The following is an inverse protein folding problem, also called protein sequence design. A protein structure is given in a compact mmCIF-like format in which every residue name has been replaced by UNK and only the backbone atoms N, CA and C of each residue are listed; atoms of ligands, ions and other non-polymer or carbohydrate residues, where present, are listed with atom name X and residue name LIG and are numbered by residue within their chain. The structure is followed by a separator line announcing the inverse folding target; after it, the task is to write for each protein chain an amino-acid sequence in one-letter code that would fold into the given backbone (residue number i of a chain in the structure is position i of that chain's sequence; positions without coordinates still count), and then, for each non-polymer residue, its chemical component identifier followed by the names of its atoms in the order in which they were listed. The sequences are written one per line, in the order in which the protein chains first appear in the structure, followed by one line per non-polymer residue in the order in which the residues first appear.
data_IF_687063435728
#
_entry.id   IF_687063435728
#
_cell.length_a   1.000
_cell.length_b   1.000
_cell.length_c   1.000
_cell.angle_alpha   90.00
_cell.angle_beta   90.00
_cell.angle_gamma   90.00
#
_symmetry.space_group_name_H-M   'P 1'
#
loop_
_entity.id
_entity.type
_entity.pdbx_description
1 polymer ?
#
# COMPACT_ATOMS: atom_id res chain seq x y z
N UNK A 1 14.90 26.22 30.71
CA UNK A 1 14.64 24.54 30.31
C UNK A 1 13.53 23.49 31.16
N UNK A 2 13.35 22.74 30.80
CA UNK A 2 12.11 21.71 31.60
C UNK A 2 13.21 20.82 31.49
N UNK A 3 13.52 20.61 33.15
CA UNK A 3 13.85 19.25 33.51
C UNK A 3 13.65 18.17 32.83
N UNK A 4 13.98 17.29 32.24
CA UNK A 4 12.85 15.93 32.19
C UNK A 4 13.50 15.23 33.22
N UNK A 5 12.00 15.43 33.68
CA UNK A 5 11.24 13.98 34.57
C UNK A 5 11.62 12.97 34.10
N UNK A 6 12.04 12.15 34.30
CA UNK A 6 12.16 10.90 34.07
C UNK A 6 10.93 9.98 34.88
N UNK A 7 9.80 9.88 34.31
CA UNK A 7 8.58 9.26 34.82
C UNK A 7 8.64 7.83 34.86
N UNK A 8 8.56 6.81 35.69
CA UNK A 8 8.47 5.63 35.22
C UNK A 8 7.50 4.49 34.73
N UNK A 9 7.78 4.68 33.16
CA UNK A 9 6.76 4.60 32.53
C UNK A 9 6.67 2.47 32.76
N UNK A 10 5.79 2.07 32.46
CA UNK A 10 5.72 0.76 32.49
C UNK A 10 5.91 0.25 30.68
N UNK A 11 7.28 -0.47 31.03
CA UNK A 11 8.28 -0.92 28.95
C UNK A 11 7.07 -1.91 28.66
N UNK A 12 5.97 -2.10 27.81
CA UNK A 12 5.59 -3.25 26.97
C UNK A 12 6.50 -3.86 26.47
N UNK A 13 6.74 -5.01 27.29
CA UNK A 13 7.67 -6.00 26.46
C UNK A 13 7.47 -7.06 25.50
N UNK A 14 7.73 -6.46 24.20
CA UNK A 14 6.97 -7.25 23.13
C UNK A 14 8.04 -8.56 22.68
N UNK A 15 9.44 -8.54 23.36
CA UNK A 15 9.61 -9.70 22.39
C UNK A 15 10.53 -10.01 23.94
N UNK A 16 10.96 -11.37 24.03
CA UNK A 16 12.47 -12.16 24.68
C UNK A 16 13.80 -11.41 24.65
N UNK A 17 14.13 -10.93 23.20
CA UNK A 17 15.14 -10.46 22.98
C UNK A 17 15.28 -8.76 23.79
N UNK A 18 14.11 -8.20 23.78
CA UNK A 18 13.87 -6.75 24.13
C UNK A 18 14.33 -7.15 25.72
N UNK A 19 13.63 -8.07 26.53
CA UNK A 19 14.03 -8.26 27.99
C UNK A 19 15.28 -8.91 28.51
N UNK A 20 16.07 -9.88 27.46
CA UNK A 20 17.49 -10.26 27.60
C UNK A 20 18.56 -8.58 27.67
N UNK A 21 18.02 -7.94 26.74
CA UNK A 21 18.54 -6.54 26.59
C UNK A 21 18.43 -5.34 27.28
N UNK A 22 17.46 -5.59 27.99
CA UNK A 22 17.02 -4.55 29.14
C UNK A 22 17.67 -5.06 30.76
N UNK A 23 17.89 -6.36 30.82
CA UNK A 23 18.52 -6.68 31.76
C UNK A 23 20.50 -6.79 31.74
N UNK A 24 20.92 -7.00 30.40
CA UNK A 24 22.27 -7.02 30.71
C UNK A 24 22.47 -5.60 30.42
N UNK A 25 21.86 -4.25 29.86
CA UNK A 25 22.29 -2.84 30.22
C UNK A 25 22.42 -2.34 31.76
N UNK A 26 21.27 -3.27 32.54
CA UNK A 26 20.74 -2.86 33.86
C UNK A 26 22.03 -3.09 35.01
N UNK A 27 22.90 -4.30 34.16
CA UNK A 27 24.10 -4.44 35.04
C UNK A 27 24.94 -3.46 34.74
N UNK A 28 25.42 -2.67 33.68
CA UNK A 28 26.38 -1.98 33.53
C UNK A 28 26.08 -0.51 34.49
N UNK A 29 27.23 0.26 35.41
CA UNK A 29 27.68 1.06 36.22
C UNK A 29 27.32 2.46 35.63
N UNK A 30 26.71 3.34 36.31
CA UNK A 30 26.64 4.42 35.77
C UNK A 30 28.37 5.20 35.85
N UNK A 31 28.83 5.96 34.79
CA UNK A 31 30.28 6.69 34.59
C UNK A 31 29.47 8.03 35.76
N UNK A 32 31.23 8.28 36.47
CA UNK A 32 31.47 9.75 37.02
C UNK A 32 31.47 11.13 36.31
N UNK A 33 31.17 12.29 36.21
CA UNK A 33 31.64 12.97 35.65
C UNK A 33 33.53 13.31 35.12
N UNK A 34 33.59 12.61 36.56
CA UNK A 34 35.12 12.85 36.00
C UNK A 34 35.62 11.82 35.29
N UNK A 35 35.14 10.87 35.10
CA UNK A 35 35.56 9.54 34.59
C UNK A 35 34.92 9.54 33.12
N UNK A 36 33.61 10.48 32.84
CA UNK A 36 32.65 11.22 31.48
C UNK A 36 34.30 11.98 30.77
N UNK A 37 34.79 12.96 31.32
CA UNK A 37 35.97 13.87 30.87
C UNK A 37 37.00 13.05 30.50
N UNK A 38 37.99 12.13 31.46
CA UNK A 38 38.58 11.15 30.87
C UNK A 38 38.69 10.40 29.67
N UNK A 39 37.77 9.38 29.70
CA UNK A 39 37.63 8.68 28.86
C UNK A 39 37.08 9.60 27.21
N UNK A 40 36.49 10.99 27.26
CA UNK A 40 36.03 11.80 26.05
C UNK A 40 37.97 12.48 25.55
N UNK A 41 38.82 12.22 26.63
CA UNK A 41 40.14 12.56 26.56
C UNK A 41 40.66 11.72 25.41
N UNK A 42 40.35 10.00 26.23
CA UNK A 42 41.17 8.98 25.42
C UNK A 42 40.01 8.59 24.08
N UNK A 43 39.02 8.99 24.30
CA UNK A 43 38.10 9.22 22.68
C UNK A 43 38.74 9.76 21.78
N UNK A 44 39.40 11.08 22.09
CA UNK A 44 39.98 12.26 20.89
C UNK A 44 41.25 11.49 21.09
N UNK A 45 41.80 10.43 21.62
CA UNK A 45 43.43 10.02 21.05
C UNK A 45 43.30 8.74 20.28
N UNK A 46 41.75 8.33 20.14
CA UNK A 46 41.69 7.30 19.22
C UNK A 46 41.31 5.85 19.93
N UNK A 47 41.31 6.04 21.29
CA UNK A 47 40.98 4.63 22.19
C UNK A 47 39.74 4.08 21.65
N UNK A 48 39.54 3.13 21.28
CA UNK A 48 38.33 2.63 20.99
C UNK A 48 37.28 1.45 22.27
N UNK A 49 38.36 1.27 23.12
CA UNK A 49 37.94 0.91 24.51
C UNK A 49 36.98 1.51 25.35
N UNK A 50 37.52 3.07 25.75
CA UNK A 50 36.83 4.18 26.02
C UNK A 50 35.85 4.61 25.56
N UNK A 51 35.47 4.36 23.87
CA UNK A 51 34.48 5.11 23.42
C UNK A 51 33.06 3.81 23.97
N UNK A 52 33.78 2.58 23.36
CA UNK A 52 33.00 1.45 24.21
C UNK A 52 32.25 1.45 25.44
N UNK A 53 32.96 2.02 26.31
CA UNK A 53 32.94 2.23 27.96
C UNK A 53 32.03 3.32 27.64
N UNK A 54 32.25 4.45 27.29
CA UNK A 54 31.30 5.83 27.08
C UNK A 54 29.89 5.37 26.57
N UNK A 55 29.93 4.53 25.51
CA UNK A 55 28.62 4.47 25.00
C UNK A 55 27.55 3.44 25.54
N UNK A 56 28.22 2.17 26.53
CA UNK A 56 27.78 1.21 27.44
C UNK A 56 26.89 1.67 28.25
N UNK A 57 27.70 2.73 29.17
CA UNK A 57 27.46 2.97 30.27
C UNK A 57 26.21 3.82 30.44
N UNK A 58 26.05 4.51 29.00
CA UNK A 58 24.97 5.92 28.53
C UNK A 58 23.52 5.04 27.51
N UNK A 59 23.52 3.14 27.75
CA UNK A 59 22.71 2.82 26.80
C UNK A 59 21.09 3.15 27.58
N UNK A 60 21.36 2.97 29.16
CA UNK A 60 20.03 2.61 29.74
C UNK A 60 19.03 4.36 29.24
N UNK A 61 20.17 5.23 28.93
CA UNK A 61 19.53 6.99 28.94
C UNK A 61 19.18 6.83 27.63
N UNK A 62 19.35 5.96 26.43
CA UNK A 62 18.52 5.66 24.70
C UNK A 62 17.51 5.20 25.01
N UNK A 63 17.06 4.18 26.15
CA UNK A 63 16.15 3.14 26.25
C UNK A 63 14.85 4.79 26.99
N UNK A 64 15.77 5.34 27.62
CA UNK A 64 14.20 5.89 28.38
C UNK A 64 14.14 7.32 27.26
N UNK A 65 14.22 7.61 26.43
CA UNK A 65 14.49 8.45 25.34
C UNK A 65 13.66 8.22 24.54
N UNK A 66 13.44 6.37 23.95
CA UNK A 66 13.27 6.06 22.70
C UNK A 66 11.81 5.43 23.11
N UNK A 67 11.46 5.27 24.69
CA UNK A 67 10.07 4.91 25.02
C UNK A 67 8.90 6.35 25.01
N UNK A 68 10.26 7.55 24.58
CA UNK A 68 8.93 8.83 24.54
C UNK A 68 8.18 8.93 22.74
N UNK A 69 8.92 7.97 22.15
CA UNK A 69 8.39 7.91 20.52
C UNK A 69 7.32 6.30 20.56
N UNK A 70 7.26 5.98 21.34
CA UNK A 70 6.59 4.74 21.50
C UNK A 70 5.66 5.04 20.71
N UNK A 71 4.77 3.73 19.39
CA UNK A 71 3.72 4.08 18.92
C UNK A 71 3.35 4.92 17.59
N UNK A 72 4.83 5.37 17.29
CA UNK A 72 4.95 5.99 15.88
C UNK A 72 5.49 5.33 14.75
N UNK A 73 4.94 3.91 14.98
CA UNK A 73 5.13 3.03 13.94
C UNK A 73 6.63 2.13 13.52
N UNK A 74 7.21 2.66 14.60
CA UNK A 74 8.33 1.52 14.30
C UNK A 74 8.16 0.65 15.84
N UNK A 75 8.88 -0.47 15.29
CA UNK A 75 9.21 -0.97 16.81
C UNK A 75 10.17 -0.14 17.93
N UNK A 76 9.87 -0.52 19.52
CA UNK A 76 10.76 0.10 20.51
C UNK A 76 12.26 -0.27 20.50
N UNK A 77 12.27 -1.59 19.98
CA UNK A 77 13.83 -2.55 20.22
C UNK A 77 14.41 -1.36 18.52
N UNK A 78 14.09 -1.38 17.44
CA UNK A 78 14.29 -0.59 16.05
C UNK A 78 14.67 1.33 16.57
N UNK A 79 13.51 1.99 17.50
CA UNK A 79 14.10 3.03 18.04
C UNK A 79 15.49 3.28 19.26
N UNK A 80 15.34 1.98 19.58
CA UNK A 80 16.54 1.93 20.55
C UNK A 80 18.03 1.96 19.62
N UNK A 81 17.83 0.82 18.85
CA UNK A 81 19.58 0.54 17.67
C UNK A 81 19.47 1.83 17.24
N UNK A 82 18.49 2.87 16.69
CA UNK A 82 18.29 3.92 15.50
C UNK A 82 18.74 5.16 17.19
N UNK A 83 18.41 5.06 17.99
CA UNK A 83 18.90 5.83 19.39
C UNK A 83 20.68 5.67 19.59
N UNK A 84 21.10 4.45 19.74
CA UNK A 84 22.01 4.21 19.86
C UNK A 84 23.35 4.49 18.75
N UNK A 85 22.37 4.71 17.35
CA UNK A 85 23.59 5.28 16.36
C UNK A 85 23.89 6.55 17.06
N UNK A 86 22.55 7.10 17.35
CA UNK A 86 22.64 8.60 17.56
C UNK A 86 23.72 8.70 18.71
N UNK A 87 23.31 7.97 19.97
CA UNK A 87 24.47 7.80 20.64
C UNK A 87 26.10 7.63 20.14
N UNK A 88 26.37 7.15 19.80
CA UNK A 88 27.29 6.57 19.25
C UNK A 88 28.27 7.73 18.36
N UNK A 89 27.54 8.67 17.45
CA UNK A 89 27.52 9.98 16.31
C UNK A 89 27.80 11.06 17.56
N UNK A 90 27.06 10.94 18.79
CA UNK A 90 27.47 11.80 19.74
C UNK A 90 28.85 11.75 20.41
N UNK A 91 28.94 10.14 20.72
CA UNK A 91 30.44 10.09 21.54
C UNK A 91 31.62 10.89 20.75
N UNK A 92 31.50 10.55 19.28
CA UNK A 92 32.61 11.17 18.68
C UNK A 92 32.80 12.46 18.40
N UNK A 93 31.95 13.05 18.67
CA UNK A 93 31.62 14.69 18.09
C UNK A 93 31.39 15.49 19.58
N UNK A 94 31.58 15.13 20.95
CA UNK A 94 31.22 15.43 22.50
C UNK A 94 32.83 16.24 22.41
N UNK A 95 32.62 17.36 22.99
CA UNK A 95 33.80 18.23 23.25
C UNK A 95 33.59 18.72 24.52
N UNK A 96 34.36 17.89 25.54
CA UNK A 96 34.73 18.08 27.10
C UNK A 96 34.83 19.57 27.97
N UNK A 97 35.82 20.60 26.82
CA UNK A 97 35.85 21.63 26.93
C UNK A 97 34.89 22.46 27.78
N UNK A 98 33.90 22.40 26.68
CA UNK A 98 32.82 22.97 26.70
C UNK A 98 31.49 23.64 28.28
N UNK A 99 32.58 22.70 28.78
CA UNK A 99 31.57 22.73 30.51
C UNK A 99 30.53 21.43 30.68
N UNK A 100 29.79 21.12 29.39
CA UNK A 100 28.14 20.22 29.57
C UNK A 100 29.02 18.70 30.01
N UNK A 101 27.50 18.79 30.12
CA UNK A 101 28.06 17.11 30.55
C UNK A 101 27.44 16.11 29.03
N UNK A 102 28.14 15.08 29.10
CA UNK A 102 27.90 14.35 27.73
C UNK A 102 26.71 13.96 27.49
N UNK A 103 25.62 13.77 28.60
CA UNK A 103 24.00 13.17 28.11
C UNK A 103 23.61 14.62 27.28
N UNK A 104 23.72 15.63 28.12
CA UNK A 104 22.90 16.99 27.53
C UNK A 104 22.82 17.29 26.06
N UNK A 105 24.23 16.91 25.21
CA UNK A 105 25.10 16.69 24.32
C UNK A 105 24.22 15.72 23.42
N UNK A 106 24.07 14.69 23.93
CA UNK A 106 23.73 13.25 23.41
C UNK A 106 22.54 13.01 23.05
N UNK A 107 21.58 13.44 23.94
CA UNK A 107 20.20 13.53 24.19
C UNK A 107 19.87 14.52 22.24
N UNK A 108 20.06 15.39 21.79
CA UNK A 108 20.39 15.97 20.83
C UNK A 108 20.00 15.09 19.50
N UNK A 109 21.36 14.50 19.52
CA UNK A 109 21.85 12.93 18.83
C UNK A 109 20.49 12.04 18.76
N UNK A 110 20.28 11.44 20.00
CA UNK A 110 19.84 10.77 19.85
C UNK A 110 18.08 10.75 19.71
N UNK A 111 17.81 12.08 20.15
CA UNK A 111 16.56 12.36 19.43
C UNK A 111 16.45 12.68 17.78
N UNK A 112 17.59 13.38 17.47
CA UNK A 112 17.68 13.17 15.54
C UNK A 112 17.72 11.99 14.82
N UNK A 113 17.98 10.95 15.56
CA UNK A 113 18.50 9.63 14.63
C UNK A 113 17.35 8.97 15.01
N UNK A 114 16.75 8.73 16.03
CA UNK A 114 15.56 8.34 16.51
C UNK A 114 14.00 8.83 15.41
N UNK A 115 13.91 10.28 15.59
CA UNK A 115 13.06 11.11 14.46
C UNK A 115 13.10 10.90 13.04
N UNK A 116 14.80 10.61 12.47
CA UNK A 116 15.01 10.35 11.13
C UNK A 116 14.84 9.14 11.22
N UNK A 117 14.58 7.75 11.61
CA UNK A 117 14.41 6.91 11.47
C UNK A 117 12.93 6.57 11.65
N UNK A 118 12.08 7.33 11.68
CA UNK A 118 10.46 7.41 12.26
C UNK A 118 10.33 7.62 11.00
N UNK A 119 10.97 8.86 10.20
CA UNK A 119 10.40 9.31 9.37
C UNK A 119 10.71 8.59 8.01
N UNK A 120 12.04 7.58 7.79
CA UNK A 120 12.36 7.32 6.98
C UNK A 120 11.88 5.93 7.11
N UNK A 121 11.54 5.09 8.07
CA UNK A 121 11.07 3.53 7.98
C UNK A 121 9.80 2.97 8.68
N UNK A 122 9.38 4.22 9.53
CA UNK A 122 7.68 4.33 9.88
C UNK A 122 6.54 3.85 9.07
N UNK A 123 6.53 4.02 7.47
CA UNK A 123 5.85 3.96 6.22
C UNK A 123 6.48 3.22 6.13
N UNK A 124 5.37 2.01 5.09
CA UNK A 124 5.30 1.05 3.87
C UNK A 124 5.76 1.72 3.02
N UNK A 125 5.52 2.78 2.49
CA UNK A 125 5.68 3.66 1.38
C UNK A 125 6.44 4.77 2.29
N UNK A 126 8.04 5.52 1.33
CA UNK A 126 8.71 6.24 2.22
C UNK A 126 8.02 7.49 1.89
N UNK A 127 7.80 8.18 2.61
CA UNK A 127 7.77 9.69 1.38
C UNK A 127 9.17 10.36 2.05
N UNK A 128 9.17 11.58 1.35
CA UNK A 128 10.26 12.62 1.57
C UNK A 128 9.95 13.34 2.77
N UNK A 129 11.12 13.65 3.60
CA UNK A 129 11.14 14.36 4.54
C UNK A 129 10.59 16.08 4.93
N UNK A 130 10.55 16.61 3.70
CA UNK A 130 9.96 17.95 3.14
C UNK A 130 8.26 17.66 3.35
N UNK A 131 7.71 16.21 2.25
CA UNK A 131 6.69 16.12 2.79
C UNK A 131 5.89 16.04 4.11
N UNK A 132 6.79 15.49 4.95
CA UNK A 132 6.57 14.94 6.37
C UNK A 132 6.10 16.17 7.14
N UNK A 133 7.60 16.92 6.82
CA UNK A 133 7.44 18.34 7.48
C UNK A 133 6.48 19.07 7.40
N UNK A 134 5.33 19.03 6.22
CA UNK A 134 4.70 20.12 5.28
C UNK A 134 3.26 19.24 6.55
N UNK A 135 3.62 17.72 6.39
CA UNK A 135 2.05 17.31 6.98
C UNK A 135 1.91 17.41 8.22
N UNK A 136 2.89 17.96 8.96
CA UNK A 136 3.34 17.83 10.59
C UNK A 136 2.50 19.29 11.00
N UNK A 137 3.03 20.40 9.96
CA UNK A 137 2.48 21.55 9.71
C UNK A 137 1.00 21.70 9.56
N UNK A 138 0.63 21.23 8.74
CA UNK A 138 -0.81 20.93 8.25
C UNK A 138 -1.50 20.13 9.31
N UNK A 139 -1.33 19.30 10.22
CA UNK A 139 -1.99 18.83 11.68
C UNK A 139 -2.23 20.12 12.55
N UNK A 140 -0.80 20.22 12.43
CA UNK A 140 -0.97 21.34 13.92
C UNK A 140 -1.75 22.48 13.74
N UNK A 141 -2.07 23.13 12.11
CA UNK A 141 -2.69 24.23 11.97
C UNK A 141 -4.30 23.45 12.01
N UNK A 142 -4.40 22.34 11.48
CA UNK A 142 -5.58 21.46 11.54
C UNK A 142 -6.74 21.87 12.81
N UNK A 143 -5.56 21.51 14.05
CA UNK A 143 -5.82 20.91 15.64
C UNK A 143 -6.13 22.46 16.10
N UNK A 144 -5.53 23.26 15.89
CA UNK A 144 -5.74 25.10 16.37
C UNK A 144 -6.73 25.80 15.76
N UNK A 145 -7.31 25.43 14.04
CA UNK A 145 -8.35 25.85 13.74
C UNK A 145 -9.82 25.06 14.25
N UNK A 146 -9.93 24.22 14.52
CA UNK A 146 -10.38 23.26 15.24
C UNK A 146 -10.95 23.47 16.56
N UNK A 147 -9.72 24.38 17.32
CA UNK A 147 -10.52 24.54 18.80
C UNK A 147 -11.19 25.89 18.49
N UNK A 148 -10.50 26.91 17.72
CA UNK A 148 -11.09 28.44 17.53
C UNK A 148 -12.41 28.07 16.93
N UNK A 149 -12.59 27.14 16.14
CA UNK A 149 -14.25 27.82 15.18
C UNK A 149 -14.72 26.33 15.80
N UNK A 150 -14.17 25.78 16.47
CA UNK A 150 -15.23 24.63 16.85
C UNK A 150 -15.75 23.28 16.16
N UNK A 151 -15.03 23.72 14.78
CA UNK A 151 -15.65 22.62 14.24
C UNK A 151 -14.40 22.26 12.66
N UNK A 152 -14.40 21.20 12.29
CA UNK A 152 -13.22 21.46 11.36
C UNK A 152 -13.19 22.12 10.19
N UNK A 153 -11.49 22.13 9.85
CA UNK A 153 -11.51 23.48 9.09
C UNK A 153 -11.27 23.00 7.69
N UNK A 154 -11.79 23.61 6.90
CA UNK A 154 -11.84 23.57 5.06
C UNK A 154 -10.40 23.65 4.25
N UNK A 155 -10.00 23.14 3.52
CA UNK A 155 -8.94 22.82 2.43
C UNK A 155 -8.42 24.09 2.70
N UNK A 156 -9.78 25.77 1.63
CA UNK A 156 -9.59 26.82 1.76
C UNK A 156 -8.60 27.63 3.03
N UNK A 157 -9.43 27.50 3.90
CA UNK A 157 -9.34 27.90 5.40
C UNK A 157 -7.81 27.51 6.09
N UNK A 158 -7.21 26.37 5.42
CA UNK A 158 -5.88 26.28 5.90
C UNK A 158 -5.08 26.34 4.72
N UNK A 159 -5.50 26.75 3.73
CA UNK A 159 -4.90 26.98 2.63
C UNK A 159 -3.73 28.77 3.26
N UNK A 160 -4.88 29.36 3.36
CA UNK A 160 -5.27 30.56 3.80
C UNK A 160 -4.26 31.08 4.73
N UNK A 161 -4.64 30.40 5.96
CA UNK A 161 -3.27 30.41 6.99
C UNK A 161 -2.12 29.82 6.44
N UNK A 162 -1.74 28.93 6.02
CA UNK A 162 -0.27 28.42 5.90
C UNK A 162 0.32 29.07 4.32
N UNK A 163 -0.59 30.10 3.83
CA UNK A 163 -0.05 30.37 2.63
C UNK A 163 0.62 29.44 1.68
N UNK A 164 -0.33 28.49 1.54
CA UNK A 164 0.45 27.18 0.49
C UNK A 164 -0.91 26.90 -0.64
N UNK A 165 -0.67 26.28 -1.78
CA UNK A 165 -1.77 26.05 -2.62
C UNK A 165 -3.08 25.08 -2.12
N UNK A 166 -4.28 25.51 -2.25
CA UNK A 166 -5.14 24.09 -1.89
C UNK A 166 -5.30 22.92 -2.28
N UNK A 167 -4.60 22.44 -3.90
CA UNK A 167 -3.96 21.34 -4.27
C UNK A 167 -3.09 20.84 -3.43
N UNK A 168 -1.98 21.06 -2.99
CA UNK A 168 -1.18 20.98 -1.61
C UNK A 168 -2.13 20.05 -0.99
N UNK A 169 -2.45 20.81 -0.23
CA UNK A 169 -3.30 20.75 1.00
C UNK A 169 -4.60 19.50 0.86
N UNK A 170 -5.10 19.23 -0.14
CA UNK A 170 -5.88 18.07 -0.76
C UNK A 170 -5.26 16.86 -0.91
N UNK A 171 -3.75 17.39 -1.76
CA UNK A 171 -2.56 16.33 -2.47
C UNK A 171 -2.20 15.48 -1.09
N UNK A 172 -1.88 16.72 0.01
CA UNK A 172 -1.84 15.72 1.46
C UNK A 172 -2.65 14.67 2.45
N UNK A 173 -3.94 15.44 2.40
CA UNK A 173 -4.43 14.51 2.66
C UNK A 173 -4.70 12.81 2.08
N UNK A 174 -4.55 13.14 0.57
CA UNK A 174 -4.67 11.98 -0.23
C UNK A 174 -3.68 10.97 0.56
N UNK A 175 -2.39 11.57 0.65
CA UNK A 175 -1.28 10.99 1.46
C UNK A 175 -1.25 10.86 2.69
N UNK A 176 -2.17 10.44 3.79
CA UNK A 176 -2.33 10.67 4.88
C UNK A 176 -2.50 9.66 5.54
N UNK A 177 -2.94 8.37 4.58
CA UNK A 177 -3.67 7.39 4.67
C UNK A 177 -2.56 6.30 5.53
N UNK A 178 -3.28 5.53 6.52
CA UNK A 178 -2.33 4.31 7.02
C UNK A 178 -3.29 3.43 5.94
N UNK A 179 -1.71 2.16 5.61
CA UNK A 179 -2.42 1.42 5.23
C UNK A 179 -2.86 0.04 6.02
N UNK A 180 -3.72 -1.03 5.43
CA UNK A 180 -3.82 -1.83 6.29
C UNK A 180 -4.14 -2.80 5.42
N UNK A 181 -3.61 -4.35 6.49
CA UNK A 181 -3.52 -5.74 5.69
C UNK A 181 -4.61 -5.97 5.50
N UNK A 182 -4.33 -6.67 3.79
CA UNK A 182 -5.49 -7.41 3.71
C UNK A 182 -5.66 -8.92 3.75
N UNK A 183 -4.35 -9.42 4.72
CA UNK A 183 -4.51 -10.72 5.32
C UNK A 183 -5.11 -10.68 6.41
N UNK A 184 -5.25 -9.01 7.08
CA UNK A 184 -6.02 -9.02 8.58
C UNK A 184 -7.68 -9.79 8.40
N UNK A 185 -7.75 -10.44 9.43
CA UNK A 185 -9.05 -10.88 9.12
C UNK A 185 -10.30 -9.63 9.31
N UNK A 186 -11.63 -9.66 9.16
CA UNK A 186 -12.37 -8.65 9.23
C UNK A 186 -12.46 -8.42 10.26
N UNK A 187 -13.11 -9.83 11.24
CA UNK A 187 -13.92 -9.84 12.53
C UNK A 187 -13.00 -10.80 13.66
N UNK A 188 -12.57 -10.53 14.41
CA UNK A 188 -11.53 -11.19 15.58
C UNK A 188 -12.03 -13.11 15.29
N UNK A 189 -13.50 -13.12 14.99
CA UNK A 189 -13.40 -14.87 15.37
C UNK A 189 -13.96 -15.45 13.48
N UNK A 190 -13.59 -14.11 12.92
CA UNK A 190 -14.07 -15.02 11.34
C UNK A 190 -13.29 -15.14 10.40
N UNK A 191 -12.83 -16.42 9.83
CA UNK A 191 -12.40 -17.27 8.58
C UNK A 191 -11.98 -16.06 7.87
N UNK A 192 -12.53 -14.91 7.39
CA UNK A 192 -12.52 -14.38 6.24
C UNK A 192 -12.28 -13.29 6.40
N UNK A 193 -10.81 -13.41 5.36
CA UNK A 193 -9.94 -11.80 5.32
C UNK A 193 -10.44 -10.69 4.99
N UNK A 194 -9.61 -9.46 4.54
CA UNK A 194 -10.28 -8.53 4.12
C UNK A 194 -10.05 -8.48 2.24
N UNK A 195 -9.26 -9.37 1.85
CA UNK A 195 -9.06 -9.75 0.86
C UNK A 195 -10.07 -10.64 -0.09
N UNK A 196 -10.99 -11.42 0.80
CA UNK A 196 -11.94 -12.02 -0.30
C UNK A 196 -13.35 -10.89 -0.12
N UNK A 197 -13.28 -9.81 0.29
CA UNK A 197 -13.99 -8.65 0.07
C UNK A 197 -13.68 -8.09 -0.87
N UNK A 198 -12.78 -7.78 -1.56
CA UNK A 198 -12.10 -6.94 -2.68
C UNK A 198 -12.75 -7.32 -4.03
N UNK A 199 -13.38 -6.90 -4.59
CA UNK A 199 -14.26 -7.22 -5.93
C UNK A 199 -12.97 -6.93 -6.64
N UNK A 200 -12.66 -8.34 -8.22
CA UNK A 200 -11.58 -7.94 -9.10
C UNK A 200 -12.41 -7.39 -10.07
N UNK A 201 -12.02 -6.01 -10.36
CA UNK A 201 -12.59 -4.78 -11.12
C UNK A 201 -13.00 -5.65 -13.19
N UNK A 202 -11.73 -6.18 -13.10
CA UNK A 202 -11.15 -6.98 -14.10
C UNK A 202 -12.13 -8.59 -14.43
N UNK A 203 -12.25 -9.29 -13.66
CA UNK A 203 -13.40 -9.82 -13.42
C UNK A 203 -14.47 -9.78 -13.79
N UNK A 204 -14.83 -9.53 -15.17
CA UNK A 204 -16.60 -8.86 -15.30
C UNK A 204 -17.82 -10.08 -14.39
N UNK A 205 -18.73 -9.61 -14.31
CA UNK A 205 -19.53 -10.42 -13.63
C UNK A 205 -20.00 -11.80 -14.70
N UNK A 206 -20.07 -12.77 -14.00
CA UNK A 206 -19.33 -14.15 -14.41
C UNK A 206 -20.89 -14.84 -14.98
N UNK A 207 -21.83 -14.07 -14.97
CA UNK A 207 -23.47 -14.04 -16.19
C UNK A 207 -23.50 -13.45 -17.21
N UNK A 208 -22.46 -12.23 -17.51
CA UNK A 208 -22.47 -11.64 -18.56
C UNK A 208 -22.44 -12.83 -19.67
N UNK A 209 -20.84 -13.72 -19.88
CA UNK A 209 -20.79 -14.33 -20.61
C UNK A 209 -22.28 -15.65 -20.81
N UNK A 210 -22.49 -15.65 -20.16
CA UNK A 210 -23.85 -16.86 -20.33
C UNK A 210 -25.06 -15.49 -21.12
N UNK A 211 -25.20 -14.33 -20.44
CA UNK A 211 -26.24 -13.84 -20.67
C UNK A 211 -26.16 -13.56 -22.40
N UNK A 212 -24.73 -12.65 -22.63
CA UNK A 212 -24.37 -12.66 -24.37
C UNK A 212 -24.39 -14.20 -25.09
N UNK A 213 -24.39 -15.13 -24.45
CA UNK A 213 -23.77 -16.41 -25.15
C UNK A 213 -25.59 -16.44 -25.46
N UNK A 214 -26.51 -16.47 -24.54
CA UNK A 214 -27.84 -16.62 -24.85
C UNK A 214 -28.42 -16.12 -26.10
N UNK A 215 -28.66 -14.91 -25.49
CA UNK A 215 -28.85 -13.33 -26.24
C UNK A 215 -28.35 -13.74 -28.15
N UNK A 216 -27.35 -14.01 -28.23
CA UNK A 216 -26.87 -14.10 -29.24
C UNK A 216 -27.41 -15.45 -30.06
N UNK A 217 -27.68 -16.77 -29.07
CA UNK A 217 -28.38 -17.57 -30.13
C UNK A 217 -29.51 -17.90 -30.41
N UNK A 218 -30.39 -16.36 -29.46
CA UNK A 218 -31.33 -16.20 -29.88
C UNK A 218 -31.54 -15.29 -31.11
N UNK A 219 -30.85 -14.05 -31.04
CA UNK A 219 -30.67 -13.24 -32.33
C UNK A 219 -30.20 -13.82 -33.80
N UNK A 220 -29.46 -15.18 -33.87
CA UNK A 220 -29.16 -16.03 -34.48
C UNK A 220 -29.98 -16.51 -35.14
N UNK A 221 -31.29 -16.86 -34.07
CA UNK A 221 -31.99 -18.07 -34.91
C UNK A 221 -33.31 -16.97 -35.30
N UNK A 222 -33.34 -15.38 -34.70
CA UNK A 222 -34.41 -14.67 -35.22
C UNK A 222 -33.79 -14.35 -36.56
N UNK A 223 -32.66 -13.98 -37.04
CA UNK A 223 -31.88 -13.94 -38.63
C UNK A 223 -32.06 -14.65 -39.15
N UNK A 224 -32.10 -15.95 -38.84
CA UNK A 224 -32.16 -17.23 -39.67
C UNK A 224 -33.60 -17.64 -40.52
N UNK A 225 -34.57 -17.01 -38.94
CA UNK A 225 -35.76 -17.11 -39.31
C UNK A 225 -36.08 -16.46 -40.79
N UNK A 226 -35.72 -14.95 -41.25
CA UNK A 226 -35.80 -14.43 -41.93
C UNK A 226 -35.29 -14.43 -43.80
N UNK A 227 -34.85 -16.01 -43.48
CA UNK A 227 -34.40 -16.46 -44.88
C UNK A 227 -35.13 -17.33 -45.01
N UNK A 228 -35.22 -18.12 -46.39
CA UNK A 228 -36.03 -19.16 -46.64
C UNK A 228 -35.47 -20.28 -46.37
N UNK A 229 -36.22 -21.26 -46.04
CA UNK A 229 -36.39 -22.61 -44.77
C UNK A 229 -35.10 -23.45 -45.77
N UNK A 230 -35.10 -23.72 -46.73
CA UNK A 230 -33.96 -24.33 -47.43
C UNK A 230 -32.63 -23.36 -47.49
N UNK A 231 -32.62 -22.27 -47.05
CA UNK A 231 -31.16 -21.54 -47.29
C UNK A 231 -30.67 -21.57 -45.41
N UNK A 232 -31.63 -21.58 -45.16
CA UNK A 232 -31.73 -21.49 -43.39
C UNK A 232 -31.17 -22.93 -42.89
N UNK A 233 -31.95 -23.89 -43.25
CA UNK A 233 -31.99 -25.35 -42.85
C UNK A 233 -30.16 -25.89 -43.67
N UNK A 234 -29.65 -25.06 -44.17
CA UNK A 234 -28.76 -25.31 -45.26
C UNK A 234 -27.62 -24.83 -44.32
N UNK A 235 -28.19 -23.39 -43.78
CA UNK A 235 -26.48 -22.68 -43.30
C UNK A 235 -26.27 -23.25 -41.79
N UNK A 236 -27.78 -24.06 -41.00
CA UNK A 236 -27.87 -24.34 -40.07
C UNK A 236 -26.60 -25.94 -39.67
N UNK A 237 -27.01 -26.82 -40.66
CA UNK A 237 -26.37 -27.75 -41.22
C UNK A 237 -24.69 -27.50 -41.52
N UNK A 238 -24.56 -26.54 -42.02
CA UNK A 238 -22.97 -26.69 -42.21
C UNK A 238 -22.31 -25.49 -41.21
N UNK A 239 -23.20 -24.89 -40.69
CA UNK A 239 -21.87 -24.30 -39.19
C UNK A 239 -22.17 -24.86 -37.95
N UNK A 240 -22.83 -25.85 -38.16
CA UNK A 240 -23.25 -26.58 -37.01
C UNK A 240 -24.52 -25.92 -35.78
N UNK A 241 -25.07 -25.06 -36.24
CA UNK A 241 -25.91 -24.51 -35.58
C UNK A 241 -27.33 -25.39 -34.81
N UNK A 242 -27.17 -25.65 -34.06
CA UNK A 242 -28.53 -26.34 -33.24
C UNK A 242 -28.03 -28.72 -33.63
N UNK A 243 -27.07 -28.98 -34.13
CA UNK A 243 -26.74 -30.09 -34.36
C UNK A 243 -25.07 -30.12 -33.91
N UNK A 244 -24.37 -31.70 -33.16
CA UNK A 244 -23.47 -32.07 -32.72
C UNK A 244 -22.06 -31.70 -33.58
N UNK A 245 -22.55 -31.63 -34.78
CA UNK A 245 -21.19 -31.35 -35.87
C UNK A 245 -21.98 -30.76 -36.94
N UNK A 246 -20.70 -29.65 -37.19
CA UNK A 246 -21.06 -29.45 -38.84
C UNK A 246 -21.10 -30.32 -39.80
N UNK A 247 -21.50 -30.22 -40.81
CA UNK A 247 -21.97 -31.47 -41.77
C UNK A 247 -20.78 -30.53 -42.89
N UNK A 248 -20.61 -31.91 -43.70
CA UNK A 248 -19.51 -30.85 -45.41
C UNK A 248 -20.30 -30.61 -46.16
N UNK A 249 -20.07 -30.14 -47.18
CA UNK A 249 -21.02 -29.67 -48.32
C UNK A 249 -21.28 -30.85 -49.19
N UNK A 250 -20.28 -31.73 -49.29
CA UNK A 250 -21.05 -32.86 -49.98
C UNK A 250 -21.95 -34.21 -48.77
N UNK A 251 -22.28 -33.89 -47.77
CA UNK A 251 -23.00 -34.56 -46.96
C UNK A 251 -24.27 -34.37 -46.84
N UNK A 252 -24.14 -32.69 -47.00
CA UNK A 252 -25.39 -31.85 -47.73
C UNK A 252 -26.23 -31.86 -48.03
N UNK A 253 -25.48 -32.36 -49.44
CA UNK A 253 -25.38 -32.41 -50.95
C UNK A 253 -26.34 -33.69 -51.01
N UNK A 254 -25.51 -34.80 -50.07
CA UNK A 254 -26.33 -35.85 -50.10
C UNK A 254 -27.77 -36.33 -49.46
N UNK A 255 -28.09 -35.12 -48.79
CA UNK A 255 -29.06 -34.53 -48.04
C UNK A 255 -30.33 -34.67 -48.45
N UNK A 256 -30.08 -33.33 -49.14
CA UNK A 256 -31.36 -32.49 -50.01
C UNK A 256 -31.27 -33.29 -51.92
N UNK A 257 -30.51 -34.26 -52.29
CA UNK A 257 -30.72 -35.23 -53.49
C UNK A 257 -29.54 -33.92 -54.43
N UNK A 258 -28.69 -32.91 -53.98
CA UNK A 258 -28.09 -32.26 -54.52
C UNK A 258 -27.01 -31.69 -54.81
N UNK A 259 -26.19 -31.62 -55.62
CA UNK A 259 -24.29 -31.51 -56.29
C UNK A 259 -23.98 -30.30 -54.82
N UNK A 260 -22.64 -31.12 -54.71
CA UNK A 260 -21.64 -29.99 -53.46
C UNK A 260 -22.11 -28.73 -53.97
N UNK A 261 -21.81 -28.34 -55.09
CA UNK A 261 -21.17 -27.09 -55.72
C UNK A 261 -22.68 -26.28 -55.57
N UNK A 262 -23.90 -26.86 -56.05
CA UNK A 262 -25.15 -26.24 -56.05
C UNK A 262 -25.25 -25.86 -54.03
N UNK A 263 -25.22 -26.35 -53.59
CA UNK A 263 -25.52 -26.35 -51.97
C UNK A 263 -24.67 -25.14 -51.67
N UNK A 264 -23.02 -24.98 -52.31
CA UNK A 264 -22.62 -23.85 -51.85
C UNK A 264 -22.79 -22.85 -52.59
N UNK A 265 -23.65 -22.99 -53.85
CA UNK A 265 -23.97 -21.30 -54.31
C UNK A 265 -25.32 -21.01 -53.29
N UNK A 266 -26.13 -21.85 -52.92
CA UNK A 266 -27.30 -21.45 -52.15
C UNK A 266 -26.62 -21.11 -50.80
N UNK A 267 -25.89 -21.63 -50.52
CA UNK A 267 -24.84 -20.83 -49.22
C UNK A 267 -24.46 -19.26 -48.92
N UNK A 268 -23.83 -19.08 -50.57
CA UNK A 268 -23.08 -18.11 -50.61
C UNK A 268 -24.04 -16.97 -50.86
N UNK A 269 -25.38 -17.52 -51.45
CA UNK A 269 -26.54 -16.57 -51.86
C UNK A 269 -26.96 -16.51 -50.27
N UNK A 270 -27.26 -17.10 -49.12
CA UNK A 270 -28.12 -16.94 -47.95
C UNK A 270 -27.16 -16.40 -47.20
N UNK A 271 -25.65 -16.44 -47.55
CA UNK A 271 -24.38 -15.12 -46.63
C UNK A 271 -24.63 -14.20 -46.99
N UNK A 272 -24.81 -13.43 -48.86
CA UNK A 272 -24.82 -12.48 -49.37
C UNK A 272 -26.26 -11.41 -48.58
N UNK A 273 -27.44 -12.09 -48.35
CA UNK A 273 -28.06 -11.64 -48.18
C UNK A 273 -28.82 -11.56 -46.29
N UNK A 274 -27.94 -12.30 -45.82
CA UNK A 274 -27.23 -11.71 -43.97
C UNK A 274 -26.21 -10.87 -44.01
N UNK A 275 -25.36 -10.50 -45.39
CA UNK A 275 -24.47 -9.33 -45.18
C UNK A 275 -25.05 -8.23 -45.63
N UNK A 276 -25.81 -8.37 -46.75
CA UNK A 276 -26.26 -6.68 -47.23
C UNK A 276 -27.55 -6.50 -46.63
N UNK A 277 -28.16 -5.59 -45.21
CA UNK A 277 -29.41 -5.90 -44.94
C UNK A 277 -29.35 -5.13 -43.65
N UNK A 278 -29.97 -4.82 -42.94
CA UNK A 278 -29.91 -4.55 -41.62
C UNK A 278 -29.93 -5.74 -40.05
N UNK A 279 -29.66 -6.59 -40.85
CA UNK A 279 -29.53 -7.99 -39.92
C UNK A 279 -27.79 -7.76 -40.00
N UNK A 280 -27.22 -7.31 -40.39
CA UNK A 280 -25.92 -6.79 -40.57
C UNK A 280 -25.25 -5.72 -38.94
N UNK A 281 -26.37 -5.22 -38.49
CA UNK A 281 -25.94 -3.95 -37.91
C UNK A 281 -26.44 -4.91 -36.19
N UNK A 282 -27.83 -5.53 -36.83
CA UNK A 282 -28.35 -6.58 -35.18
C UNK A 282 -27.32 -7.67 -34.67
N UNK A 283 -26.34 -8.38 -35.92
CA UNK A 283 -25.28 -9.20 -35.70
C UNK A 283 -23.55 -8.14 -34.94
N UNK A 284 -23.74 -7.28 -35.83
CA UNK A 284 -22.78 -6.47 -35.12
C UNK A 284 -22.32 -5.99 -33.77
N UNK A 285 -23.60 -6.24 -32.72
CA UNK A 285 -23.46 -5.65 -31.26
C UNK A 285 -23.21 -6.79 -30.73
N UNK A 286 -23.05 -8.41 -31.22
CA UNK A 286 -21.87 -9.08 -30.49
C UNK A 286 -20.86 -9.64 -31.13
N UNK A 287 -20.32 -8.55 -31.90
CA UNK A 287 -18.78 -8.71 -32.47
C UNK A 287 -18.18 -8.14 -31.41
N UNK A 288 -18.51 -7.17 -30.52
CA UNK A 288 -17.83 -6.20 -29.49
C UNK A 288 -16.70 -4.76 -30.34
N UNK A 289 -17.57 -4.49 -31.27
CA UNK A 289 -17.00 -3.55 -32.50
C UNK A 289 -17.89 -2.34 -32.66
#
# INVERSE_FOLDING_TARGET
MRQLKVTQSITHRSSASLDKYLSEISKIPMITPDEEIELTHAIRNGDKDAFNKLTTANLRFVVSVAKQYQFRGLSLCDMIDEGNIGLMNAAKRFDETKGFKFISYAVWWIRQSIMQAINDKARLVRLPSNRIGLGNKIQRVFSQLEQINERAPSAEELSDEMQISVNEVVAFSDCGYHYVSLDAPFCEDGDNNRIDELMDEKSGPTDKGVEHGQSLQIEIKRVLGTLDKKQSDILCKFFGIGIPHPLSLREIGCHYDMSAERIRQIRDVALRQLKNGPRKELLKVFLGV
#
